data_IF_028157131519
#
_entry.id   IF_028157131519
#
_cell.length_a   1.000
_cell.length_b   1.000
_cell.length_c   1.000
_cell.angle_alpha   90.00
_cell.angle_beta   90.00
_cell.angle_gamma   90.00
#
_symmetry.space_group_name_H-M   'P 1'
#
loop_
_entity.id
_entity.type
_entity.pdbx_description
1 polymer ?
#
# COMPACT_ATOMS: atom_id res chain seq x y z
N UNK A 1 55.28 -3.01 -42.91
CA UNK A 1 56.47 -2.67 -42.64
C UNK A 1 56.60 -3.30 -41.41
N UNK A 2 58.31 -3.98 -41.27
CA UNK A 2 58.89 -4.80 -40.05
C UNK A 2 58.69 -3.52 -38.92
N UNK A 3 58.33 -5.04 -37.95
CA UNK A 3 58.89 -4.52 -36.08
C UNK A 3 60.34 -4.54 -35.96
N UNK A 4 61.46 -4.26 -35.47
CA UNK A 4 62.25 -4.85 -35.01
C UNK A 4 61.83 -5.52 -33.24
N UNK A 5 62.01 -6.43 -32.94
CA UNK A 5 63.75 -7.10 -32.84
C UNK A 5 64.56 -6.61 -31.03
N UNK A 6 64.88 -7.18 -30.20
CA UNK A 6 64.76 -8.50 -29.72
C UNK A 6 65.65 -8.67 -28.71
N UNK A 7 65.27 -9.43 -27.59
CA UNK A 7 66.43 -10.00 -26.95
C UNK A 7 65.75 -11.02 -26.04
N UNK A 8 65.53 -12.04 -25.99
CA UNK A 8 66.25 -13.04 -25.79
C UNK A 8 66.58 -13.56 -24.42
N UNK A 9 66.33 -14.84 -24.29
CA UNK A 9 66.23 -16.02 -24.82
C UNK A 9 66.76 -17.44 -24.08
N UNK A 10 65.80 -19.16 -24.29
CA UNK A 10 66.23 -19.88 -24.01
C UNK A 10 66.57 -20.08 -22.17
N UNK A 11 66.17 -21.23 -21.80
CA UNK A 11 65.65 -22.37 -22.18
C UNK A 11 66.86 -23.58 -21.89
N UNK A 12 66.34 -24.66 -21.39
CA UNK A 12 67.26 -25.49 -20.66
C UNK A 12 67.59 -26.37 -19.95
N UNK A 13 67.54 -27.49 -19.11
CA UNK A 13 68.27 -27.85 -18.16
C UNK A 13 69.29 -29.04 -18.23
N UNK A 14 69.85 -29.69 -17.57
CA UNK A 14 71.02 -30.67 -17.39
C UNK A 14 72.23 -30.05 -17.11
N UNK A 15 72.95 -30.65 -15.96
CA UNK A 15 73.33 -31.81 -15.01
C UNK A 15 75.10 -32.09 -14.67
N UNK A 16 75.21 -32.69 -13.13
CA UNK A 16 76.39 -33.02 -12.72
C UNK A 16 77.17 -31.77 -12.40
N UNK A 17 77.92 -31.57 -10.93
CA UNK A 17 78.35 -32.91 -10.47
C UNK A 17 79.05 -32.80 -8.60
N UNK A 18 79.29 -34.04 -8.37
CA UNK A 18 79.82 -34.33 -6.90
C UNK A 18 80.27 -33.40 -6.05
N UNK A 19 80.01 -33.12 -4.76
CA UNK A 19 81.07 -32.68 -3.68
C UNK A 19 80.22 -33.22 -2.31
N UNK A 20 81.69 -34.24 -1.62
CA UNK A 20 81.60 -35.14 -0.28
C UNK A 20 81.04 -34.62 0.78
N UNK A 21 80.68 -35.98 1.54
CA UNK A 21 80.43 -36.31 3.10
C UNK A 21 81.05 -34.99 4.06
N UNK A 22 81.15 -35.49 5.43
CA UNK A 22 79.63 -35.68 6.01
C UNK A 22 79.70 -34.84 7.23
N UNK A 23 78.87 -35.07 8.58
CA UNK A 23 78.56 -34.63 9.74
C UNK A 23 78.09 -33.43 9.70
N UNK A 24 77.02 -33.15 10.74
CA UNK A 24 76.84 -33.29 12.07
C UNK A 24 75.70 -32.47 11.92
N UNK A 25 73.85 -32.67 12.79
CA UNK A 25 73.91 -33.41 13.87
C UNK A 25 72.37 -33.70 14.10
N UNK A 26 72.45 -34.97 13.80
CA UNK A 26 70.95 -35.14 14.70
C UNK A 26 70.55 -34.80 15.57
N UNK A 27 69.44 -34.03 15.47
CA UNK A 27 68.60 -34.02 17.16
C UNK A 27 67.38 -33.76 16.90
N UNK A 28 66.26 -35.50 16.93
CA UNK A 28 65.67 -35.63 17.09
C UNK A 28 65.07 -34.67 18.60
N UNK A 29 64.10 -33.66 18.49
CA UNK A 29 63.22 -33.40 19.44
C UNK A 29 61.71 -32.46 19.06
N UNK A 30 60.57 -32.84 19.01
CA UNK A 30 60.29 -33.78 20.15
C UNK A 30 58.68 -33.72 19.92
N UNK A 31 58.10 -34.83 20.48
CA UNK A 31 57.02 -34.70 20.97
C UNK A 31 56.59 -33.91 22.10
N UNK A 32 56.34 -33.03 22.72
CA UNK A 32 56.46 -31.84 23.67
C UNK A 32 55.20 -30.80 23.56
N UNK A 33 54.38 -30.40 22.24
CA UNK A 33 53.89 -29.50 22.17
C UNK A 33 52.28 -29.71 21.49
N UNK A 34 51.79 -31.06 22.15
CA UNK A 34 50.56 -31.34 22.30
C UNK A 34 49.01 -31.25 22.33
N UNK A 35 49.35 -30.10 23.44
CA UNK A 35 48.35 -29.71 23.96
C UNK A 35 47.69 -27.80 23.56
N UNK A 36 48.79 -27.22 23.72
CA UNK A 36 48.71 -25.88 23.10
C UNK A 36 48.31 -25.69 21.58
N UNK A 37 48.58 -26.27 20.65
CA UNK A 37 48.30 -26.52 19.72
C UNK A 37 46.85 -27.23 18.98
N UNK A 38 46.85 -28.03 19.96
CA UNK A 38 45.03 -28.45 19.73
C UNK A 38 44.37 -27.21 20.55
N UNK A 39 44.51 -26.75 21.41
CA UNK A 39 43.90 -25.55 21.99
C UNK A 39 43.65 -24.32 21.01
N UNK A 40 45.00 -24.25 20.64
CA UNK A 40 44.86 -22.85 19.18
C UNK A 40 43.69 -23.54 17.98
N UNK A 41 43.87 -24.58 17.61
CA UNK A 41 42.87 -25.25 16.50
C UNK A 41 41.58 -25.23 16.88
N UNK A 42 41.27 -25.62 18.15
CA UNK A 42 39.95 -25.59 19.21
C UNK A 42 39.01 -24.42 19.28
N UNK A 43 40.16 -23.40 19.32
CA UNK A 43 39.77 -21.91 19.38
C UNK A 43 39.48 -21.08 18.18
N UNK A 44 40.30 -21.55 16.98
CA UNK A 44 40.35 -20.96 15.85
C UNK A 44 38.52 -21.52 15.38
N UNK A 45 38.45 -23.37 15.82
CA UNK A 45 37.56 -23.67 14.96
C UNK A 45 36.18 -23.05 15.85
N UNK A 46 36.16 -22.78 17.30
CA UNK A 46 34.95 -21.87 18.21
C UNK A 46 34.41 -21.14 17.50
N UNK A 47 35.57 -20.10 17.09
CA UNK A 47 35.72 -18.72 16.59
C UNK A 47 34.75 -18.83 15.19
N UNK A 48 35.74 -19.67 14.11
CA UNK A 48 35.29 -20.04 12.98
C UNK A 48 33.76 -20.79 12.84
N UNK A 49 33.32 -21.52 13.83
CA UNK A 49 32.34 -21.97 13.53
C UNK A 49 31.04 -20.40 14.22
N UNK A 50 31.44 -19.84 15.21
CA UNK A 50 30.47 -18.47 15.39
C UNK A 50 30.05 -17.91 14.59
N UNK A 51 31.53 -17.49 13.37
CA UNK A 51 31.60 -16.35 12.30
C UNK A 51 30.83 -17.28 10.96
N UNK A 52 30.91 -18.34 10.76
CA UNK A 52 30.78 -19.13 9.44
C UNK A 52 29.39 -20.06 9.78
N UNK A 53 28.76 -20.47 10.99
CA UNK A 53 27.69 -21.09 10.59
C UNK A 53 27.08 -21.01 10.22
N UNK A 54 26.16 -21.15 9.14
CA UNK A 54 24.76 -20.90 8.47
C UNK A 54 23.69 -20.33 9.15
N UNK A 55 23.72 -19.00 8.94
CA UNK A 55 22.57 -18.14 9.24
C UNK A 55 21.15 -19.15 8.83
N UNK A 56 20.55 -19.12 9.87
CA UNK A 56 18.86 -20.13 9.44
C UNK A 56 18.48 -18.94 8.61
N UNK A 57 17.65 -18.88 7.75
CA UNK A 57 17.13 -18.10 6.96
C UNK A 57 16.03 -17.68 7.96
N UNK A 58 16.07 -16.47 8.14
CA UNK A 58 14.75 -15.85 9.10
C UNK A 58 13.57 -15.88 8.03
N UNK A 59 12.36 -16.79 9.35
CA UNK A 59 11.35 -16.78 8.62
C UNK A 59 10.87 -15.50 8.23
N UNK A 60 10.04 -15.36 6.45
CA UNK A 60 9.97 -13.93 6.66
C UNK A 60 8.76 -13.49 7.03
N UNK A 61 8.07 -13.89 8.08
CA UNK A 61 7.45 -13.31 8.92
C UNK A 61 7.62 -12.53 10.36
N UNK A 62 8.67 -12.90 10.55
CA UNK A 62 9.80 -11.81 11.35
C UNK A 62 10.27 -10.75 10.46
N UNK A 63 9.83 -10.66 9.67
CA UNK A 63 10.75 -9.61 8.72
C UNK A 63 9.45 -8.43 8.60
N UNK A 64 8.25 -8.69 8.56
CA UNK A 64 7.20 -8.06 8.26
C UNK A 64 6.96 -7.10 9.53
N UNK A 65 6.68 -5.58 9.51
CA UNK A 65 6.36 -4.91 10.65
C UNK A 65 5.56 -3.62 9.72
N UNK A 66 4.34 -2.93 10.41
CA UNK A 66 3.56 -2.71 10.13
C UNK A 66 4.42 -1.33 10.48
N UNK A 67 3.82 -0.09 9.28
CA UNK A 67 4.06 0.73 8.77
C UNK A 67 3.84 1.65 9.93
N UNK A 68 2.71 1.93 10.31
CA UNK A 68 2.20 2.91 11.09
C UNK A 68 2.08 2.03 12.65
N UNK A 69 2.73 2.73 13.25
CA UNK A 69 2.48 2.20 14.90
C UNK A 69 1.33 2.80 15.88
N UNK A 70 0.99 1.61 16.53
CA UNK A 70 -0.90 1.82 17.38
C UNK A 70 -0.60 3.20 18.02
N UNK A 71 -2.08 4.01 17.74
CA UNK A 71 -1.65 5.43 18.64
C UNK A 71 -0.93 6.81 17.95
N UNK A 72 -0.18 5.95 16.76
CA UNK A 72 0.29 7.29 15.94
C UNK A 72 -0.84 8.19 15.48
N UNK A 73 -0.45 9.26 15.52
CA UNK A 73 -1.33 10.41 14.84
C UNK A 73 -1.68 10.51 13.58
N UNK A 74 -2.76 10.10 12.56
CA UNK A 74 -2.67 10.41 11.69
C UNK A 74 -3.60 11.76 11.22
N UNK A 75 -3.31 12.05 10.00
CA UNK A 75 -4.37 13.45 9.47
C UNK A 75 -5.26 12.80 8.30
N UNK A 76 -6.48 12.94 8.05
CA UNK A 76 -7.30 12.20 6.66
C UNK A 76 -7.74 13.55 6.16
N UNK A 77 -7.74 13.42 4.51
CA UNK A 77 -8.52 14.25 4.08
C UNK A 77 -9.10 13.61 2.63
N UNK A 78 -10.57 13.94 2.53
CA UNK A 78 -11.67 13.17 1.37
C UNK A 78 -11.94 14.62 0.91
N UNK A 79 -11.73 14.34 -0.94
CA UNK A 79 -11.90 14.77 -1.75
C UNK A 79 -13.26 14.32 -2.41
N UNK A 80 -13.97 14.67 -2.86
CA UNK A 80 -15.16 15.03 -3.93
C UNK A 80 -14.23 15.22 -5.17
N UNK A 81 -14.60 14.34 -6.45
CA UNK A 81 -14.20 14.68 -7.45
C UNK A 81 -14.33 14.47 -9.03
N UNK A 82 -15.02 14.55 -9.97
CA UNK A 82 -15.45 13.65 -11.11
C UNK A 82 -14.33 13.13 -11.93
N UNK A 83 -13.10 12.78 -11.17
CA UNK A 83 -11.77 12.45 -12.11
C UNK A 83 -11.51 10.95 -11.29
N UNK A 84 -11.36 10.33 -11.99
CA UNK A 84 -11.14 8.75 -11.02
C UNK A 84 -9.66 8.87 -10.62
N UNK A 85 -8.89 9.70 -10.88
CA UNK A 85 -7.50 9.70 -10.68
C UNK A 85 -7.46 11.35 -9.64
N UNK A 86 -7.04 11.32 -8.33
CA UNK A 86 -6.98 13.09 -8.07
C UNK A 86 -5.49 13.12 -8.21
N UNK A 87 -5.67 14.46 -8.48
CA UNK A 87 -4.02 15.19 -8.35
C UNK A 87 -4.47 16.88 -7.83
N UNK A 88 -5.57 16.96 -7.34
CA UNK A 88 -5.99 18.41 -7.29
C UNK A 88 -6.28 18.79 -5.98
N UNK A 89 -5.02 18.20 -5.15
CA UNK A 89 -4.79 18.76 -3.75
C UNK A 89 -4.74 19.78 -2.94
N UNK A 90 -5.02 21.04 -4.27
CA UNK A 90 -4.70 22.08 -3.30
C UNK A 90 -6.00 23.16 -3.31
N UNK A 91 -7.13 22.22 -4.27
CA UNK A 91 -8.59 22.43 -4.16
C UNK A 91 -9.52 22.44 -3.15
N UNK A 92 -9.80 23.66 -2.72
CA UNK A 92 -10.35 23.59 -1.38
C UNK A 92 -12.22 23.13 -1.80
N UNK A 93 -12.56 23.21 -2.72
CA UNK A 93 -13.77 23.18 -3.21
C UNK A 93 -13.87 21.94 -3.27
N UNK A 94 -13.14 21.25 -3.40
CA UNK A 94 -13.48 19.39 -3.70
C UNK A 94 -12.91 18.85 -2.02
N UNK A 95 -12.13 19.48 -1.46
CA UNK A 95 -12.05 19.16 0.16
C UNK A 95 -13.54 18.90 1.12
N UNK A 96 -13.95 17.79 1.23
CA UNK A 96 -15.37 17.80 1.80
C UNK A 96 -15.37 17.63 3.64
N UNK A 97 -13.86 16.65 3.95
CA UNK A 97 -13.70 16.73 5.22
C UNK A 97 -11.89 16.42 5.55
N UNK A 98 -11.40 17.38 6.36
CA UNK A 98 -10.26 17.15 6.94
C UNK A 98 -10.62 17.03 8.30
N UNK A 99 -9.33 15.88 8.79
CA UNK A 99 -9.62 15.95 10.41
C UNK A 99 -8.12 15.16 10.84
N UNK A 100 -7.55 16.27 11.51
CA UNK A 100 -6.23 15.80 11.87
C UNK A 100 -5.78 15.38 13.64
N UNK A 101 -4.96 14.55 13.96
CA UNK A 101 -4.58 13.84 14.80
C UNK A 101 -5.30 12.21 15.71
N UNK A 102 -5.90 12.00 14.26
CA UNK A 102 -6.94 10.86 14.39
C UNK A 102 -6.08 9.69 15.07
N UNK A 103 -5.83 9.21 16.35
CA UNK A 103 -4.81 8.27 16.53
C UNK A 103 -5.35 6.36 15.84
N UNK A 104 -3.85 6.48 15.37
CA UNK A 104 -4.18 5.27 15.30
C UNK A 104 -4.68 3.94 15.88
N UNK A 105 -5.63 3.37 15.40
CA UNK A 105 -6.38 1.98 15.94
C UNK A 105 -6.46 2.47 17.69
N UNK A 106 -6.64 3.45 17.93
CA UNK A 106 -7.31 3.50 19.37
C UNK A 106 -9.04 3.46 19.23
N UNK A 107 -9.60 2.40 19.57
CA UNK A 107 -10.75 2.49 19.75
C UNK A 107 -11.45 3.04 21.44
N UNK A 108 -12.19 4.43 20.83
CA UNK A 108 -12.76 4.62 22.11
C UNK A 108 -14.13 6.08 21.68
N UNK A 109 -14.58 6.09 22.75
CA UNK A 109 -16.12 7.29 22.43
C UNK A 109 -16.02 8.02 21.08
N UNK A 110 -14.48 8.51 20.94
CA UNK A 110 -14.22 9.86 19.99
C UNK A 110 -14.00 9.03 18.78
N UNK A 111 -13.88 7.50 18.27
CA UNK A 111 -12.92 6.77 17.33
C UNK A 111 -14.22 6.75 16.32
N UNK A 112 -15.59 7.05 16.48
CA UNK A 112 -16.45 7.49 15.50
C UNK A 112 -16.61 8.61 14.64
N UNK A 113 -17.08 8.80 14.30
CA UNK A 113 -17.08 10.33 13.90
C UNK A 113 -17.69 10.22 12.11
N UNK A 114 -18.78 11.47 12.06
CA UNK A 114 -19.65 11.59 11.54
C UNK A 114 -19.93 12.93 10.75
N UNK A 115 -19.90 12.79 9.48
CA UNK A 115 -19.78 14.72 8.89
C UNK A 115 -21.53 14.28 7.72
N UNK A 116 -22.89 14.97 7.73
CA UNK A 116 -23.73 15.68 7.15
C UNK A 116 -23.02 16.34 5.84
N UNK A 117 -23.09 15.94 4.48
CA UNK A 117 -22.93 16.88 3.70
C UNK A 117 -23.77 17.31 2.79
N UNK A 118 -24.72 18.44 2.41
CA UNK A 118 -25.03 18.80 0.97
C UNK A 118 -23.90 19.04 -0.34
N UNK A 119 -24.66 18.09 -1.04
CA UNK A 119 -23.32 18.15 -2.29
C UNK A 119 -24.62 18.88 -3.17
N UNK A 120 -23.60 19.30 -4.13
CA UNK A 120 -24.40 20.00 -5.27
C UNK A 120 -23.77 19.62 -6.79
N UNK A 121 -24.41 18.88 -7.64
CA UNK A 121 -23.83 18.55 -8.55
C UNK A 121 -23.61 19.28 -9.30
N UNK A 122 -22.41 19.08 -10.44
CA UNK A 122 -22.09 19.68 -11.82
C UNK A 122 -23.41 19.32 -12.77
N UNK A 123 -23.69 20.22 -13.53
CA UNK A 123 -24.32 19.46 -14.78
C UNK A 123 -23.39 18.53 -15.67
N UNK A 124 -22.23 18.17 -15.91
CA UNK A 124 -21.56 17.05 -16.29
C UNK A 124 -21.95 15.88 -15.50
N UNK A 125 -21.90 15.98 -14.13
CA UNK A 125 -22.46 14.85 -13.27
C UNK A 125 -23.82 14.65 -13.60
N UNK A 126 -24.86 15.75 -13.70
CA UNK A 126 -26.21 15.25 -14.15
C UNK A 126 -26.55 14.52 -15.43
N UNK A 127 -25.31 14.68 -16.28
CA UNK A 127 -25.97 14.18 -17.34
C UNK A 127 -25.13 12.90 -17.41
N UNK A 128 -25.15 11.89 -16.58
CA UNK A 128 -24.46 10.44 -16.33
C UNK A 128 -23.16 10.54 -16.21
N UNK A 129 -22.17 12.11 -15.33
CA UNK A 129 -21.07 11.83 -15.24
C UNK A 129 -20.92 10.53 -13.82
N UNK A 130 -19.23 10.50 -13.80
CA UNK A 130 -18.85 9.63 -12.31
C UNK A 130 -18.94 10.29 -11.01
N UNK A 131 -18.73 10.04 -9.87
CA UNK A 131 -18.10 11.03 -9.00
C UNK A 131 -17.36 9.87 -8.18
N UNK A 132 -16.62 10.19 -7.59
CA UNK A 132 -15.53 9.71 -6.93
C UNK A 132 -14.88 10.37 -5.43
N UNK A 133 -15.08 9.20 -4.63
CA UNK A 133 -14.54 9.48 -2.94
C UNK A 133 -12.43 9.46 -2.87
N UNK A 134 -12.23 10.01 -2.71
CA UNK A 134 -10.55 10.18 -2.75
C UNK A 134 -10.31 10.30 -1.19
N UNK A 135 -9.65 9.08 -0.18
CA UNK A 135 -9.64 8.78 1.13
C UNK A 135 -8.14 8.92 0.56
N UNK A 136 -7.25 9.67 1.76
CA UNK A 136 -5.95 9.88 1.99
C UNK A 136 -5.57 9.82 3.34
N UNK A 137 -4.86 9.21 3.89
CA UNK A 137 -4.40 9.46 5.36
C UNK A 137 -2.94 9.61 5.16
N UNK A 138 -2.07 10.85 5.64
CA UNK A 138 -0.91 10.73 6.46
C UNK A 138 -0.51 10.87 8.20
N UNK A 139 1.08 10.43 8.06
CA UNK A 139 0.82 10.79 9.47
C UNK A 139 1.11 12.07 9.90
N UNK A 140 0.61 12.47 11.07
CA UNK A 140 0.15 13.86 11.08
C UNK A 140 1.15 14.74 11.42
N UNK A 141 1.28 16.49 10.36
CA UNK A 141 2.07 16.60 9.74
C UNK A 141 2.75 16.64 8.22
N UNK A 142 2.17 15.88 7.79
CA UNK A 142 2.85 15.14 6.34
C UNK A 142 1.78 15.72 5.33
N UNK A 143 2.22 15.72 4.55
CA UNK A 143 1.24 16.51 3.36
C UNK A 143 0.94 15.15 2.59
N UNK A 144 -0.52 14.71 1.84
CA UNK A 144 -1.07 13.88 1.36
C UNK A 144 -0.89 13.90 -0.49
N UNK A 145 -0.63 15.19 -0.94
CA UNK A 145 0.35 15.84 -1.87
C UNK A 145 1.66 15.38 -2.74
N UNK A 146 1.84 14.54 -3.55
CA UNK A 146 2.97 13.79 -4.25
C UNK A 146 3.83 15.01 -4.99
N UNK A 147 2.68 15.98 -5.13
CA UNK A 147 3.90 17.20 -5.74
C UNK A 147 4.86 18.19 -4.23
N UNK A 148 4.28 18.25 -3.39
CA UNK A 148 5.01 18.89 -2.24
C UNK A 148 6.10 18.06 -1.63
N UNK A 149 7.55 19.14 -1.46
CA UNK A 149 8.54 18.86 -1.18
C UNK A 149 8.83 17.89 0.07
N UNK A 150 7.79 17.89 0.94
CA UNK A 150 7.41 17.35 2.19
C UNK A 150 7.16 16.18 2.15
N UNK A 151 6.57 15.66 1.11
CA UNK A 151 5.77 14.87 0.67
C UNK A 151 6.96 13.12 1.36
N UNK A 152 6.13 12.10 1.72
CA UNK A 152 6.86 10.87 1.93
C UNK A 152 6.06 9.90 1.77
N UNK A 153 6.42 9.07 0.82
CA UNK A 153 5.59 7.79 0.13
C UNK A 153 5.13 6.87 1.77
N UNK A 154 5.72 6.71 2.58
CA UNK A 154 5.60 6.08 3.92
C UNK A 154 4.95 6.44 4.70
N UNK A 155 4.88 7.62 4.60
CA UNK A 155 4.36 8.63 5.56
C UNK A 155 2.32 8.34 5.21
N UNK A 156 2.14 8.35 3.68
CA UNK A 156 1.10 8.41 3.32
C UNK A 156 0.53 6.70 2.72
N UNK A 157 -0.71 6.89 2.54
CA UNK A 157 -1.87 5.85 2.32
C UNK A 157 -3.17 6.27 1.75
N UNK A 158 -3.86 6.34 0.28
CA UNK A 158 -5.16 6.10 0.27
C UNK A 158 -5.46 5.35 -0.70
N UNK A 159 -7.13 5.67 -0.55
CA UNK A 159 -7.87 4.67 -1.96
C UNK A 159 -9.18 5.54 -1.99
N UNK A 160 -9.12 5.62 -3.37
CA UNK A 160 -10.15 6.25 -4.43
C UNK A 160 -11.44 5.51 -4.20
N UNK A 161 -12.53 5.29 -4.13
CA UNK A 161 -14.16 4.79 -4.13
C UNK A 161 -14.90 5.62 -5.27
N UNK A 162 -15.94 4.72 -5.92
CA UNK A 162 -17.06 5.16 -6.73
C UNK A 162 -18.01 5.57 -5.83
N UNK A 163 -18.55 6.80 -5.70
CA UNK A 163 -19.67 7.26 -5.17
C UNK A 163 -20.95 6.37 -5.91
N UNK A 164 -20.82 6.72 -7.22
CA UNK A 164 -21.99 6.79 -8.33
C UNK A 164 -21.93 5.22 -8.75
N UNK A 165 -23.20 4.30 -8.68
CA UNK A 165 -23.30 3.41 -9.34
C UNK A 165 -24.02 3.30 -10.39
N UNK A 166 -24.08 2.43 -12.22
CA UNK A 166 -25.00 2.57 -12.86
C UNK A 166 -25.61 1.79 -12.60
N UNK A 167 -26.96 2.01 -12.87
CA UNK A 167 -27.79 0.74 -12.79
C UNK A 167 -29.02 1.08 -13.79
N UNK A 168 -29.41 -0.13 -14.54
CA UNK A 168 -30.97 -0.10 -15.54
C UNK A 168 -32.27 0.75 -14.54
N UNK A 169 -32.68 1.78 -15.42
CA UNK A 169 -34.07 2.59 -15.06
C UNK A 169 -34.82 1.72 -14.40
N UNK A 170 -34.96 2.16 -12.85
CA UNK A 170 -36.35 1.51 -12.54
C UNK A 170 -37.52 1.34 -13.29
N UNK A 171 -38.35 0.36 -14.22
CA UNK A 171 -39.45 0.76 -14.85
C UNK A 171 -40.41 0.91 -13.49
N UNK A 172 -41.13 1.94 -13.67
CA UNK A 172 -42.75 1.92 -12.83
C UNK A 172 -43.35 1.14 -13.57
N UNK A 173 -43.39 0.16 -12.64
CA UNK A 173 -43.95 -1.21 -12.61
C UNK A 173 -45.85 -0.65 -12.17
N UNK A 174 -46.79 0.01 -12.67
CA UNK A 174 -48.07 0.38 -12.38
C UNK A 174 -49.02 -1.00 -11.71
N UNK A 175 -48.14 -1.50 -11.03
CA UNK A 175 -48.81 -2.71 -9.94
C UNK A 175 -49.69 -1.56 -9.83
N UNK A 176 -51.27 -1.83 -9.87
CA UNK A 176 -52.31 -0.90 -8.90
C UNK A 176 -52.36 -2.25 -7.62
N UNK A 177 -52.06 -1.21 -6.68
CA UNK A 177 -52.14 -1.98 -5.43
C UNK A 177 -53.64 -2.25 -5.08
N UNK A 178 -54.24 -3.89 -4.84
CA UNK A 178 -55.32 -4.65 -4.97
C UNK A 178 -55.90 -4.93 -3.54
N UNK A 179 -54.38 -4.23 -2.56
CA UNK A 179 -55.22 -3.92 -1.05
C UNK A 179 -55.58 -2.59 -0.70
N UNK A 180 -56.98 -2.11 -1.77
CA UNK A 180 -57.44 -1.00 -1.38
C UNK A 180 -58.44 -1.43 -0.33
N UNK A 181 -58.03 -0.93 0.91
CA UNK A 181 -58.92 -0.68 2.09
C UNK A 181 -59.93 0.51 1.63
N UNK A 182 -61.03 0.33 1.80
CA UNK A 182 -62.36 0.99 1.41
C UNK A 182 -62.44 1.71 3.15
N UNK A 183 -61.83 3.31 2.87
CA UNK A 183 -62.67 4.09 3.87
C UNK A 183 -62.06 5.27 2.71
N UNK A 184 -63.77 6.02 2.97
CA UNK A 184 -63.85 7.22 2.29
C UNK A 184 -62.78 8.52 3.51
N UNK A 185 -62.58 9.52 2.69
CA UNK A 185 -62.18 11.16 3.33
C UNK A 185 -60.85 10.99 4.22
N UNK A 186 -60.29 12.23 3.41
CA UNK A 186 -59.13 13.07 4.03
C UNK A 186 -57.72 13.04 3.64
N UNK A 187 -57.25 14.21 3.18
CA UNK A 187 -56.20 14.57 2.76
C UNK A 187 -54.82 14.18 4.18
N UNK A 188 -53.85 13.54 3.34
CA UNK A 188 -52.32 13.81 4.39
C UNK A 188 -51.41 14.03 3.29
N UNK A 189 -51.45 15.22 2.85
CA UNK A 189 -49.72 15.81 2.03
C UNK A 189 -48.61 14.76 2.42
N UNK A 190 -48.32 14.41 1.47
CA UNK A 190 -47.16 13.58 1.12
C UNK A 190 -45.99 14.23 0.28
N UNK A 191 -45.77 15.35 1.27
CA UNK A 191 -44.64 16.19 0.73
C UNK A 191 -43.01 15.27 0.52
N UNK A 192 -43.02 15.65 -0.98
CA UNK A 192 -41.98 15.05 -1.71
C UNK A 192 -41.51 13.87 -1.89
N UNK A 193 -41.30 14.02 -3.31
CA UNK A 193 -40.49 13.66 -4.76
C UNK A 193 -40.58 14.21 -5.59
N UNK A 194 -39.46 14.53 -5.95
CA UNK A 194 -39.19 16.00 -6.92
C UNK A 194 -39.92 15.70 -8.63
N UNK A 195 -40.71 16.67 -8.46
CA UNK A 195 -41.62 16.93 -10.19
C UNK A 195 -40.29 17.33 -11.02
N UNK A 196 -39.79 16.85 -11.92
CA UNK A 196 -39.05 16.70 -13.20
C UNK A 196 -38.75 15.33 -13.63
N UNK A 197 -39.38 15.26 -14.60
CA UNK A 197 -40.17 15.71 -15.67
C UNK A 197 -40.81 15.17 -16.37
N UNK A 198 -41.88 15.67 -17.56
CA UNK A 198 -42.97 15.65 -18.53
C UNK A 198 -43.09 14.40 -18.34
N UNK A 199 -44.49 14.19 -18.81
CA UNK A 199 -45.32 13.04 -19.44
C UNK A 199 -44.50 12.65 -21.09
N UNK A 200 -43.92 11.44 -21.34
CA UNK A 200 -43.66 10.68 -22.25
C UNK A 200 -44.18 9.83 -22.27
N UNK A 201 -45.65 9.34 -22.36
CA UNK A 201 -46.12 8.21 -22.86
C UNK A 201 -45.60 7.46 -24.04
N UNK A 202 -44.21 6.91 -24.05
CA UNK A 202 -43.94 5.98 -24.88
C UNK A 202 -43.93 4.49 -24.25
N UNK A 203 -44.45 3.42 -25.00
CA UNK A 203 -43.84 2.11 -24.80
C UNK A 203 -42.46 1.88 -24.43
N UNK A 204 -42.22 1.39 -23.21
CA UNK A 204 -40.85 1.27 -23.29
C UNK A 204 -40.19 -0.34 -23.70
N UNK A 205 -40.24 -0.63 -25.13
CA UNK A 205 -39.35 -1.54 -25.51
C UNK A 205 -37.99 -1.23 -26.55
N UNK A 206 -37.79 0.09 -25.33
CA UNK A 206 -36.14 0.45 -25.74
C UNK A 206 -35.21 -0.26 -25.39
N UNK A 207 -33.99 -0.33 -25.48
CA UNK A 207 -32.98 -0.78 -25.01
C UNK A 207 -32.58 -0.21 -23.36
N UNK A 208 -32.35 -1.21 -22.38
CA UNK A 208 -32.46 -0.51 -21.14
C UNK A 208 -31.68 0.56 -21.16
N UNK A 209 -32.03 2.12 -20.10
CA UNK A 209 -31.57 3.14 -20.07
C UNK A 209 -30.91 2.99 -18.90
N UNK A 210 -29.78 3.17 -18.73
CA UNK A 210 -28.90 3.02 -17.33
C UNK A 210 -28.74 4.40 -16.84
N UNK A 211 -28.91 4.46 -15.71
CA UNK A 211 -28.85 5.72 -15.00
C UNK A 211 -27.88 5.66 -13.97
N UNK A 212 -27.19 7.05 -13.57
CA UNK A 212 -25.95 7.28 -12.13
C UNK A 212 -27.03 7.38 -11.04
N UNK A 213 -27.15 6.17 -10.17
CA UNK A 213 -27.67 6.15 -9.09
C UNK A 213 -26.78 6.63 -7.67
N UNK A 214 -26.77 7.01 -6.61
CA UNK A 214 -25.82 7.75 -5.90
C UNK A 214 -25.84 7.02 -4.58
N UNK A 215 -24.55 6.62 -3.85
CA UNK A 215 -24.29 5.98 -2.70
C UNK A 215 -24.61 7.14 -1.67
N UNK A 216 -26.01 6.84 -0.63
CA UNK A 216 -25.94 8.09 0.44
C UNK A 216 -25.19 8.31 1.46
N UNK A 217 -24.36 7.03 2.05
CA UNK A 217 -23.42 6.92 2.67
C UNK A 217 -22.18 6.33 2.41
N UNK A 218 -21.02 6.97 3.02
CA UNK A 218 -19.83 6.33 2.57
C UNK A 218 -18.99 6.26 4.41
N UNK A 219 -18.17 5.09 4.74
CA UNK A 219 -18.10 4.87 5.46
C UNK A 219 -16.66 4.30 5.26
N UNK A 220 -15.96 4.57 5.95
CA UNK A 220 -14.17 4.74 6.24
C UNK A 220 -13.82 4.01 7.49
N UNK A 221 -13.24 2.63 7.05
CA UNK A 221 -12.64 2.17 8.34
C UNK A 221 -11.25 1.83 8.04
N UNK A 222 -10.27 2.22 9.18
CA UNK A 222 -9.08 1.62 9.51
C UNK A 222 -8.78 -0.07 9.84
N UNK A 223 -8.44 -0.93 9.08
CA UNK A 223 -8.34 -2.08 9.63
C UNK A 223 -7.02 -2.41 9.59
N UNK A 224 -6.81 -2.68 10.96
CA UNK A 224 -5.44 -3.06 11.36
C UNK A 224 -4.97 -4.45 11.29
N UNK A 225 -3.60 -5.35 12.05
CA UNK A 225 -3.46 -6.51 11.53
C UNK A 225 -2.30 -6.21 12.06
N UNK A 226 -2.40 -6.01 13.58
CA UNK A 226 -1.25 -6.61 14.73
C UNK A 226 -0.74 -8.13 15.12
N UNK A 227 -1.15 -8.66 14.32
CA UNK A 227 -0.93 -10.20 14.97
C UNK A 227 0.70 -10.61 14.81
N UNK A 228 1.42 -10.95 15.75
CA UNK A 228 2.90 -11.84 15.81
C UNK A 228 2.88 -12.94 16.39
#
# INVERSE_FOLDING_TARGET
MAPPAAAGGGGGGGGGEEGQQPRQQQQQHGFGQTITGIIRIAVFWYFASKFFSPKKPTDPSNLISNLFQKGEPLDMWLYLSEHEKFNDFGNEASLVWHETNIPYVTWGPESTRTLSLKYYPSQALKNNGSLYAHVFFARSGYPPDPNDPEFQPQATFGRTHSVVAYLPKSRSDKRKSLLGNTKEGEAVESVAMVADDAETDSKDDGPDEWIAYWKPNITINLVEDFTQ
#
